data_IF_381375883619
#
_entry.id   IF_381375883619
#
_cell.length_a   1.000
_cell.length_b   1.000
_cell.length_c   1.000
_cell.angle_alpha   90.00
_cell.angle_beta   90.00
_cell.angle_gamma   90.00
#
_symmetry.space_group_name_H-M   'P 1'
#
loop_
_entity.id
_entity.type
_entity.pdbx_description
1 polymer ?
#
# COMPACT_ATOMS: atom_id res chain seq x y z
N UNK A 1 -3.65 20.13 -29.53
CA UNK A 1 -3.09 20.10 -28.01
C UNK A 1 -4.35 19.20 -28.02
N UNK A 2 -3.93 17.63 -28.03
CA UNK A 2 -4.79 16.34 -27.79
C UNK A 2 -5.00 16.30 -26.12
N UNK A 3 -5.85 16.64 -25.70
CA UNK A 3 -6.77 16.02 -24.10
C UNK A 3 -7.13 14.89 -24.68
N UNK A 4 -5.81 14.20 -23.81
CA UNK A 4 -6.51 13.04 -23.69
C UNK A 4 -7.09 12.51 -22.49
N UNK A 5 -8.37 12.51 -22.98
CA UNK A 5 -9.86 12.10 -22.05
C UNK A 5 -9.45 11.42 -21.46
N UNK A 6 -9.27 11.82 -19.94
CA UNK A 6 -9.22 10.55 -18.69
C UNK A 6 -10.27 9.68 -18.73
N UNK A 7 -10.16 8.35 -18.92
CA UNK A 7 -11.80 7.83 -18.25
C UNK A 7 -12.07 7.58 -17.24
N UNK A 8 -13.08 7.97 -17.30
CA UNK A 8 -14.13 8.16 -15.76
C UNK A 8 -13.74 7.04 -14.75
N UNK A 9 -13.57 5.56 -15.30
CA UNK A 9 -13.13 4.65 -14.48
C UNK A 9 -11.23 5.01 -14.00
N UNK A 10 -10.93 5.54 -14.56
CA UNK A 10 -9.52 5.86 -14.66
C UNK A 10 -9.15 7.04 -13.28
N UNK A 11 -10.34 7.97 -13.46
CA UNK A 11 -10.09 8.80 -12.37
C UNK A 11 -10.85 8.50 -11.04
N UNK A 12 -11.90 7.49 -11.12
CA UNK A 12 -12.29 7.03 -9.90
C UNK A 12 -10.83 6.09 -9.59
N UNK A 13 -10.54 5.49 -9.78
CA UNK A 13 -9.53 4.07 -9.35
C UNK A 13 -8.13 5.65 -9.22
N UNK A 14 -7.69 6.13 -9.78
CA UNK A 14 -7.07 7.06 -8.94
C UNK A 14 -7.10 7.92 -7.58
N UNK A 15 -8.52 8.61 -7.41
CA UNK A 15 -8.48 8.89 -6.60
C UNK A 15 -8.77 7.73 -5.29
N UNK A 16 -9.35 6.64 -5.90
CA UNK A 16 -9.37 5.71 -5.03
C UNK A 16 -8.18 4.87 -4.29
N UNK A 17 -6.71 5.20 -4.81
CA UNK A 17 -5.75 4.95 -4.71
C UNK A 17 -4.78 5.98 -4.06
N UNK A 18 -5.34 6.86 -4.11
CA UNK A 18 -4.60 8.20 -3.76
C UNK A 18 -5.26 8.09 -2.22
N UNK A 19 -6.31 8.29 -1.66
CA UNK A 19 -6.71 7.85 -0.56
C UNK A 19 -6.71 6.85 -0.20
N UNK A 20 -6.53 5.70 -0.34
CA UNK A 20 -5.50 4.16 -0.12
C UNK A 20 -4.80 4.54 0.46
N UNK A 21 -3.49 4.82 0.07
CA UNK A 21 -2.53 5.29 0.01
C UNK A 21 -2.01 6.14 1.17
N UNK A 22 -2.87 7.45 1.20
CA UNK A 22 -2.67 8.10 2.73
C UNK A 22 -3.75 7.57 3.24
N UNK A 23 -4.40 6.86 3.49
CA UNK A 23 -4.90 5.91 4.74
C UNK A 23 -4.57 5.45 5.57
N UNK A 24 -3.72 4.31 4.29
CA UNK A 24 -2.49 3.95 4.70
C UNK A 24 -1.55 3.64 5.43
N UNK A 25 -0.47 4.68 4.93
CA UNK A 25 0.59 5.98 5.16
C UNK A 25 0.15 6.27 6.13
N UNK A 26 -0.67 6.58 6.90
CA UNK A 26 -0.59 7.30 8.19
C UNK A 26 -0.77 6.20 9.31
N UNK A 27 -1.58 5.13 8.54
CA UNK A 27 -2.20 3.67 9.74
C UNK A 27 -0.66 3.50 10.04
N UNK A 28 0.24 3.16 8.69
CA UNK A 28 1.64 2.88 8.82
C UNK A 28 2.36 4.03 9.82
N UNK A 29 2.30 5.02 10.12
CA UNK A 29 3.26 5.70 10.96
C UNK A 29 2.60 5.09 12.41
N UNK A 30 1.17 5.48 12.18
CA UNK A 30 0.83 5.00 13.75
C UNK A 30 1.09 3.84 14.56
N UNK A 31 1.84 3.04 13.88
CA UNK A 31 2.06 1.73 14.46
C UNK A 31 3.56 2.09 14.97
N UNK A 32 4.23 3.15 14.86
CA UNK A 32 5.42 3.23 15.16
C UNK A 32 5.55 3.34 16.85
N UNK A 33 6.29 2.64 17.45
CA UNK A 33 5.93 2.71 19.11
C UNK A 33 6.52 4.31 19.45
N UNK A 34 7.63 5.18 18.67
CA UNK A 34 7.81 6.63 19.10
C UNK A 34 6.63 7.68 18.94
N UNK A 35 6.91 8.78 18.49
CA UNK A 35 6.87 9.70 18.43
C UNK A 35 5.20 10.03 18.05
N UNK A 36 4.77 9.23 17.31
CA UNK A 36 3.47 9.16 16.40
C UNK A 36 2.57 8.32 17.00
N UNK A 37 3.31 7.57 17.76
CA UNK A 37 2.06 6.33 18.21
C UNK A 37 0.97 6.43 19.24
N UNK A 38 1.07 8.48 19.58
CA UNK A 38 0.00 8.31 20.32
C UNK A 38 -1.75 8.71 19.65
N UNK A 39 -1.61 8.96 18.18
CA UNK A 39 -2.58 8.02 17.24
C UNK A 39 -3.44 6.64 17.23
N UNK A 40 -2.73 6.07 17.82
CA UNK A 40 -3.65 4.65 18.35
C UNK A 40 -4.82 4.95 18.40
N UNK A 41 -5.81 5.00 17.93
CA UNK A 41 -7.35 4.67 17.31
C UNK A 41 -7.77 3.96 16.77
N UNK A 42 -7.70 2.74 17.39
CA UNK A 42 -8.20 0.84 17.85
C UNK A 42 -7.86 0.23 16.21
N UNK A 43 -7.11 0.63 14.78
CA UNK A 43 -6.73 0.36 13.97
C UNK A 43 -5.90 -0.77 14.05
N UNK A 44 -6.30 -2.12 14.05
CA UNK A 44 -4.97 -3.72 13.75
C UNK A 44 -5.49 -3.67 12.58
N UNK A 45 -3.93 -3.33 11.67
CA UNK A 45 -4.23 -3.73 10.29
C UNK A 45 -3.12 -3.23 9.35
N UNK A 46 -2.07 -2.97 9.22
CA UNK A 46 -1.25 -2.27 8.39
C UNK A 46 -0.43 -3.49 7.83
N UNK A 47 -1.05 -3.96 6.60
CA UNK A 47 0.06 -5.06 6.26
C UNK A 47 1.49 -4.21 5.81
N UNK A 48 1.92 -3.65 5.94
CA UNK A 48 3.71 -3.21 5.45
C UNK A 48 4.02 -3.37 6.93
N UNK A 49 3.85 -2.60 7.60
CA UNK A 49 4.05 -2.73 8.76
C UNK A 49 4.46 -4.20 9.19
N UNK A 50 3.37 -5.31 9.15
CA UNK A 50 3.51 -6.69 9.62
C UNK A 50 4.07 -7.07 9.09
N UNK A 51 4.36 -7.24 7.60
CA UNK A 51 5.23 -7.20 7.12
C UNK A 51 6.99 -6.85 6.99
N UNK A 52 7.20 -6.11 7.33
CA UNK A 52 8.67 -5.15 7.42
C UNK A 52 9.19 -5.48 9.14
N UNK A 53 8.17 -5.47 10.01
CA UNK A 53 8.02 -6.60 11.42
C UNK A 53 8.77 -7.76 11.25
N UNK A 54 7.95 -8.62 10.28
CA UNK A 54 8.49 -10.32 10.24
C UNK A 54 9.86 -10.26 9.38
N UNK A 55 10.56 -9.30 8.78
CA UNK A 55 11.51 -9.41 7.78
C UNK A 55 12.73 -8.54 9.00
N UNK A 56 12.71 -7.81 9.72
CA UNK A 56 13.35 -6.72 10.16
C UNK A 56 13.08 -6.75 11.55
N UNK A 57 13.84 -6.77 12.83
CA UNK A 57 14.03 -6.56 13.88
C UNK A 57 14.24 -5.12 14.63
N UNK A 58 13.59 -4.92 15.77
CA UNK A 58 14.12 -3.61 16.74
C UNK A 58 14.13 -2.43 15.80
N UNK A 59 15.17 -1.44 16.01
CA UNK A 59 15.25 0.17 15.83
C UNK A 59 15.23 0.16 13.88
N UNK A 60 15.64 -1.23 12.98
CA UNK A 60 15.78 -0.71 11.57
C UNK A 60 14.54 -1.37 11.02
N UNK A 61 13.21 -2.14 11.96
CA UNK A 61 12.12 -2.41 11.45
C UNK A 61 11.50 -0.70 11.71
N UNK A 62 11.51 0.06 12.50
CA UNK A 62 10.82 1.28 12.64
C UNK A 62 11.17 2.14 11.82
N UNK A 63 12.31 2.39 11.36
CA UNK A 63 13.46 3.36 10.80
C UNK A 63 12.41 3.23 9.14
N UNK A 64 12.10 2.01 8.97
CA UNK A 64 12.07 1.42 7.64
C UNK A 64 10.24 1.87 7.72
N UNK A 65 9.86 1.43 8.74
CA UNK A 65 8.36 1.65 8.89
C UNK A 65 7.87 3.16 8.81
N UNK A 66 8.59 4.20 9.03
CA UNK A 66 8.43 5.23 9.04
C UNK A 66 8.78 5.59 7.62
N UNK A 67 9.92 5.16 7.11
CA UNK A 67 10.06 5.85 5.71
C UNK A 67 9.06 5.44 4.88
N UNK A 68 8.25 4.29 4.59
CA UNK A 68 7.79 3.55 3.65
C UNK A 68 6.08 4.57 4.35
N UNK A 69 5.80 4.96 5.13
CA UNK A 69 4.59 5.47 6.17
C UNK A 69 4.82 6.83 4.79
N UNK A 70 5.73 7.47 5.04
CA UNK A 70 5.83 9.19 4.39
C UNK A 70 5.69 8.87 3.22
N UNK A 71 6.54 7.68 2.44
CA UNK A 71 6.24 7.61 1.04
C UNK A 71 5.07 7.17 0.31
N UNK A 72 4.16 6.44 1.38
CA UNK A 72 2.89 6.60 1.25
C UNK A 72 1.98 7.18 0.85
N UNK A 73 2.70 8.60 2.20
CA UNK A 73 1.33 9.54 2.34
C UNK A 73 1.52 10.43 1.55
N UNK A 74 3.57 10.67 0.44
CA UNK A 74 3.68 11.28 -0.32
C UNK A 74 2.99 11.00 -2.07
N UNK A 75 3.21 9.49 -1.91
CA UNK A 75 2.45 9.26 -3.56
C UNK A 75 1.24 9.18 -3.15
N UNK A 76 0.37 9.22 -1.97
CA UNK A 76 -1.25 9.21 -2.42
C UNK A 76 -1.62 10.59 -2.45
N UNK A 77 -1.13 11.81 -1.75
CA UNK A 77 -0.98 13.21 -1.87
C UNK A 77 -0.52 13.21 -3.58
N UNK A 78 0.43 13.10 -4.17
CA UNK A 78 0.82 13.18 -5.38
C UNK A 78 -0.06 12.68 -6.89
N UNK A 79 -0.73 11.17 -6.27
CA UNK A 79 -1.79 11.03 -7.16
C UNK A 79 -2.89 11.75 -6.94
N UNK A 80 -3.49 12.59 -5.85
CA UNK A 80 -4.42 13.39 -6.01
C UNK A 80 -4.27 14.58 -6.07
N UNK A 81 -2.83 15.06 -6.00
CA UNK A 81 -2.93 16.47 -6.49
C UNK A 81 -2.35 16.48 -8.15
N UNK A 82 -2.32 15.51 -8.96
CA UNK A 82 -2.07 15.09 -9.91
C UNK A 82 -3.72 14.51 -11.06
N UNK A 83 -4.36 14.76 -10.08
CA UNK A 83 -5.90 15.08 -11.30
C UNK A 83 -5.89 16.35 -11.36
N UNK A 84 -5.27 17.39 -10.72
CA UNK A 84 -5.55 18.98 -11.05
C UNK A 84 -4.33 19.77 -12.13
N UNK A 85 -3.03 18.87 -11.82
CA UNK A 85 -1.63 19.26 -12.46
C UNK A 85 -1.02 18.21 -13.03
N UNK A 86 0.11 18.22 -13.98
CA UNK A 86 0.44 17.46 -13.82
C UNK A 86 2.17 17.13 -12.78
N UNK A 87 2.21 16.07 -12.13
CA UNK A 87 3.26 16.27 -11.36
C UNK A 87 4.51 15.33 -12.42
N UNK A 88 5.77 15.61 -11.98
CA UNK A 88 6.61 15.66 -13.23
C UNK A 88 7.49 14.55 -12.11
N UNK A 89 8.26 14.32 -12.71
CA UNK A 89 9.40 12.56 -12.58
C UNK A 89 9.11 12.17 -10.78
N UNK A 90 9.09 13.49 -9.89
CA UNK A 90 9.41 12.96 -8.70
C UNK A 90 8.01 12.36 -8.16
N UNK A 91 6.86 12.37 -8.77
CA UNK A 91 5.74 11.26 -8.24
C UNK A 91 5.94 10.15 -9.02
N UNK A 92 6.25 9.91 -9.93
CA UNK A 92 6.74 8.95 -10.53
C UNK A 92 7.72 7.41 -9.32
N UNK A 93 8.86 8.45 -8.56
CA UNK A 93 9.50 7.74 -8.45
C UNK A 93 9.15 7.32 -7.08
N UNK A 94 8.53 8.20 -6.42
CA UNK A 94 7.77 7.50 -4.95
C UNK A 94 6.95 6.22 -5.13
N UNK A 95 5.72 6.72 -6.56
CA UNK A 95 4.95 5.43 -6.34
C UNK A 95 5.67 4.42 -6.90
N UNK A 96 6.75 4.18 -7.40
CA UNK A 96 7.65 2.91 -7.84
C UNK A 96 7.93 2.47 -6.35
N UNK A 97 8.79 3.41 -5.49
CA UNK A 97 9.01 2.56 -3.99
C UNK A 97 7.38 1.92 -3.59
N UNK A 98 6.58 2.60 -3.70
CA UNK A 98 5.23 2.31 -3.08
C UNK A 98 5.09 0.69 -3.83
N UNK A 99 4.78 0.99 -5.09
CA UNK A 99 4.49 -0.48 -6.02
C UNK A 99 5.71 -1.79 -5.58
N UNK A 100 7.06 -1.24 -4.92
CA UNK A 100 8.15 -2.40 -4.77
C UNK A 100 7.61 -2.86 -3.36
N UNK A 101 7.16 -1.88 -2.45
CA UNK A 101 6.91 -2.39 -1.16
C UNK A 101 5.59 -3.01 -1.06
N UNK A 102 4.55 -2.97 -1.76
CA UNK A 102 3.50 -3.54 -1.87
C UNK A 102 4.01 -5.03 -3.11
N UNK A 103 4.83 -5.15 -3.43
CA UNK A 103 4.73 -6.45 -4.09
C UNK A 103 5.73 -7.19 -2.60
N UNK A 104 6.40 -7.14 -1.70
CA UNK A 104 7.05 -7.47 -0.64
C UNK A 104 5.73 -7.78 0.51
N UNK A 105 5.03 -6.77 0.75
CA UNK A 105 3.63 -7.22 1.48
C UNK A 105 2.66 -8.46 0.64
N UNK A 106 2.80 -8.69 -0.09
CA UNK A 106 2.08 -9.40 -1.13
C UNK A 106 2.65 -10.89 -0.77
N UNK A 107 4.18 -10.95 -1.07
CA UNK A 107 5.31 -11.97 -0.54
C UNK A 107 4.93 -12.30 1.14
N UNK A 108 5.27 -11.21 1.79
CA UNK A 108 5.32 -11.68 2.92
C UNK A 108 4.10 -12.48 3.73
N UNK A 109 2.63 -11.35 3.59
CA UNK A 109 1.53 -11.95 3.97
C UNK A 109 0.37 -12.98 3.08
N UNK A 110 0.66 -12.73 1.85
CA UNK A 110 -0.23 -13.94 1.08
C UNK A 110 0.67 -14.73 0.89
N UNK A 111 2.00 -15.03 0.73
CA UNK A 111 2.45 -16.40 0.64
C UNK A 111 3.31 -16.66 1.83
N UNK A 112 3.61 -16.24 2.94
CA UNK A 112 4.26 -16.24 4.03
C UNK A 112 3.09 -15.91 5.62
N UNK A 113 2.33 -15.61 4.75
CA UNK A 113 1.43 -14.79 6.15
C UNK A 113 0.44 -16.02 6.90
N UNK A 114 -0.18 -15.72 8.38
CA UNK A 114 -0.93 -16.80 8.66
C UNK A 114 -2.15 -16.64 7.95
N UNK A 115 -2.52 -17.94 6.87
CA UNK A 115 -3.56 -18.21 6.04
C UNK A 115 -3.15 -17.82 4.65
N UNK A 116 -1.40 -17.62 4.58
CA UNK A 116 -1.26 -17.85 3.16
C UNK A 116 -0.84 -18.85 2.79
N UNK A 117 -0.32 -18.39 1.20
CA UNK A 117 -0.28 -20.00 0.34
C UNK A 117 0.96 -21.32 1.03
N UNK A 118 1.44 -21.00 1.92
CA UNK A 118 2.68 -21.82 2.24
C UNK A 118 2.16 -21.86 4.07
N UNK A 119 1.43 -21.54 4.49
CA UNK A 119 0.90 -21.51 6.41
C UNK A 119 -0.05 -21.76 6.09
N UNK A 120 -1.20 -22.61 5.62
CA UNK A 120 -2.33 -23.26 5.55
C UNK A 120 -3.56 -22.99 4.59
N UNK A 121 -3.49 -21.86 3.98
CA UNK A 121 -4.56 -21.46 3.04
C UNK A 121 -5.12 -22.17 2.78
N UNK A 122 -4.76 -23.71 2.39
CA UNK A 122 -5.49 -24.94 2.33
C UNK A 122 -6.32 -25.69 2.93
N UNK A 123 -6.03 -25.25 4.44
CA UNK A 123 -6.48 -26.19 5.46
C UNK A 123 -8.02 -26.51 5.83
N UNK A 124 -8.63 -25.09 5.38
CA UNK A 124 -10.06 -25.71 5.15
C UNK A 124 -10.75 -24.13 4.77
N UNK A 125 -11.87 -24.65 4.11
CA UNK A 125 -12.72 -23.31 3.04
C UNK A 125 -13.01 -21.91 3.75
N UNK A 126 -12.44 -21.84 5.29
CA UNK A 126 -12.86 -20.52 5.82
C UNK A 126 -11.41 -19.65 5.45
N UNK A 127 -10.15 -20.54 5.62
CA UNK A 127 -9.18 -20.15 5.61
C UNK A 127 -8.59 -19.64 4.30
N UNK A 128 -9.44 -20.57 3.46
CA UNK A 128 -8.76 -20.17 1.96
C UNK A 128 -9.54 -19.05 1.51
N UNK A 129 -11.06 -18.82 1.90
CA UNK A 129 -11.71 -17.68 1.81
C UNK A 129 -11.51 -16.45 1.86
N UNK A 130 -10.36 -16.49 3.34
CA UNK A 130 -9.59 -15.44 4.31
C UNK A 130 -8.33 -15.16 3.33
N UNK A 131 -7.49 -15.98 2.91
CA UNK A 131 -6.73 -15.93 2.01
C UNK A 131 -7.02 -15.31 0.57
N UNK A 132 -8.47 -15.60 -0.01
CA UNK A 132 -8.65 -14.84 -1.28
C UNK A 132 -8.95 -13.89 -1.14
N UNK A 133 -9.87 -13.60 0.09
CA UNK A 133 -10.12 -11.91 0.00
C UNK A 133 -8.76 -11.15 0.06
N UNK A 134 -7.66 -11.48 1.04
CA UNK A 134 -6.57 -10.93 1.34
C UNK A 134 -6.00 -10.48 0.13
N UNK A 135 -5.26 -11.50 -0.75
CA UNK A 135 -4.44 -11.59 -2.28
C UNK A 135 -5.18 -10.59 -2.89
N UNK A 136 -6.34 -11.10 -2.94
CA UNK A 136 -7.27 -10.17 -3.92
C UNK A 136 -7.86 -8.62 -3.61
N UNK A 137 -7.74 -8.56 -2.80
CA UNK A 137 -7.14 -6.91 -2.37
C UNK A 137 -6.06 -6.00 -2.81
N UNK A 138 -4.61 -6.86 -2.11
CA UNK A 138 -3.62 -6.85 -2.99
C UNK A 138 -3.17 -6.44 -4.07
N UNK A 139 -4.04 -7.55 -5.15
CA UNK A 139 -4.09 -6.93 -6.42
C UNK A 139 -4.61 -6.47 -6.59
N UNK A 140 -5.67 -5.69 -6.42
CA UNK A 140 -6.58 -4.40 -6.70
C UNK A 140 -5.55 -3.18 -6.50
N UNK A 141 -5.29 -3.14 -5.49
CA UNK A 141 -4.09 -2.15 -4.73
C UNK A 141 -2.77 -2.24 -6.03
N UNK A 142 -2.07 -3.27 -6.17
CA UNK A 142 -1.26 -3.35 -7.40
C UNK A 142 -1.84 -3.00 -8.68
N UNK A 143 -2.99 -3.73 -9.44
CA UNK A 143 -3.39 -3.21 -10.26
C UNK A 143 -3.80 -1.37 -10.53
N UNK A 144 -4.54 -0.79 -9.40
CA UNK A 144 -4.08 0.43 -9.45
C UNK A 144 -3.22 1.37 -9.48
N UNK A 145 -2.23 0.67 -8.94
CA UNK A 145 -0.82 1.26 -9.16
C UNK A 145 -0.11 1.35 -10.48
N UNK A 146 -0.36 -0.02 -10.98
CA UNK A 146 -0.07 -0.24 -12.59
C UNK A 146 -0.49 0.45 -13.42
N UNK A 147 -1.83 0.78 -13.42
CA UNK A 147 -3.02 1.61 -14.10
C UNK A 147 -2.45 2.61 -14.45
N UNK A 148 -2.42 3.60 -12.90
CA UNK A 148 -2.40 4.61 -12.55
C UNK A 148 -1.12 5.64 -13.02
N UNK A 149 -0.34 4.94 -12.91
CA UNK A 149 0.97 5.35 -13.32
C UNK A 149 1.59 4.79 -14.74
N UNK A 150 1.22 3.80 -15.33
CA UNK A 150 1.44 3.53 -16.59
C UNK A 150 0.79 4.82 -17.59
N UNK A 151 0.12 6.18 -17.62
CA UNK A 151 0.07 7.03 -18.03
C UNK A 151 1.22 8.70 -17.43
N UNK A 152 1.35 8.59 -16.53
CA UNK A 152 2.31 9.74 -15.79
C UNK A 152 3.81 9.54 -16.60
#
# INVERSE_FOLDING_TARGET
MATKKKSLGMLILQIALGCFLLAFGILTLQLDKGVLGKFQAGVTGNEVAIAVNKLLKGDAANIVIILLGICEIISGAGLLVSLFTSLGKAASIFNLVVLIAWIVVIVVIDVMGPFGLLNGAFESTWTFLFFLKTFAMHMLVLGAILTVNHKN
#
